data_IF_260372674362
#
_entry.id   IF_260372674362
#
_cell.length_a   1.000
_cell.length_b   1.000
_cell.length_c   1.000
_cell.angle_alpha   90.00
_cell.angle_beta   90.00
_cell.angle_gamma   90.00
#
_symmetry.space_group_name_H-M   'P 1'
#
loop_
_entity.id
_entity.type
_entity.pdbx_description
1 polymer ?
#
# COMPACT_ATOMS: atom_id res chain seq x y z
N UNK A 1 1.00 -34.63 -4.22
CA UNK A 1 1.85 -32.91 -4.35
C UNK A 1 1.40 -32.48 -3.51
N UNK A 2 2.41 -32.11 -2.42
CA UNK A 2 1.65 -30.90 -1.57
C UNK A 2 1.83 -29.58 -1.84
N UNK A 3 0.93 -28.75 -1.94
CA UNK A 3 0.65 -27.38 -2.57
C UNK A 3 0.77 -26.77 -0.77
N UNK A 4 2.12 -25.75 -0.31
CA UNK A 4 1.71 -24.66 0.71
C UNK A 4 1.26 -23.29 -0.10
N UNK A 5 0.37 -23.05 0.80
CA UNK A 5 -0.47 -22.25 0.88
C UNK A 5 0.59 -20.59 1.31
N UNK A 6 0.89 -20.04 0.18
CA UNK A 6 2.03 -18.63 -0.02
C UNK A 6 0.92 -17.73 0.72
N UNK A 7 1.47 -17.59 1.43
CA UNK A 7 0.19 -15.87 1.97
C UNK A 7 0.91 -14.80 1.00
N UNK A 8 -0.06 -13.66 0.41
CA UNK A 8 0.60 -13.34 -0.53
C UNK A 8 0.91 -12.11 0.96
N UNK A 9 1.98 -11.50 0.17
CA UNK A 9 3.08 -10.76 1.00
C UNK A 9 2.77 -9.35 -0.09
N UNK A 10 3.43 -8.20 0.59
CA UNK A 10 3.32 -6.57 0.35
C UNK A 10 3.98 -7.03 -1.17
N UNK A 11 4.96 -7.30 -1.13
CA UNK A 11 5.35 -7.51 -2.10
C UNK A 11 5.18 -8.37 -3.45
N UNK A 12 4.06 -9.07 -2.84
CA UNK A 12 3.59 -10.02 -4.47
C UNK A 12 2.30 -9.29 -4.52
N UNK A 13 1.61 -8.28 -4.02
CA UNK A 13 0.79 -7.43 -4.17
C UNK A 13 1.13 -6.17 -4.73
N UNK A 14 2.20 -5.80 -4.89
CA UNK A 14 3.23 -4.98 -5.25
C UNK A 14 3.32 -5.42 -7.02
N UNK A 15 4.01 -6.15 -7.43
CA UNK A 15 3.89 -7.35 -8.45
C UNK A 15 3.00 -7.32 -9.48
N UNK A 16 1.85 -7.41 -8.41
CA UNK A 16 0.55 -7.71 -9.39
C UNK A 16 0.07 -6.41 -10.03
N UNK A 17 0.61 -5.44 -9.36
CA UNK A 17 -0.29 -3.80 -9.57
C UNK A 17 1.02 -3.23 -10.05
N UNK A 18 1.95 -3.36 -11.09
CA UNK A 18 2.74 -2.82 -11.59
C UNK A 18 2.85 -1.91 -11.96
N UNK A 19 4.03 -0.25 -11.56
CA UNK A 19 3.47 0.65 -12.17
C UNK A 19 3.07 1.02 -13.78
N UNK A 20 2.08 1.66 -13.69
CA UNK A 20 1.47 1.61 -15.28
C UNK A 20 0.62 0.16 -15.59
N UNK A 21 0.63 -0.16 -14.76
CA UNK A 21 -0.67 -1.07 -15.06
C UNK A 21 -1.69 -0.38 -14.42
N UNK A 22 -2.48 -0.07 -15.33
CA UNK A 22 -3.81 1.08 -15.35
C UNK A 22 -4.64 0.80 -14.03
N UNK A 23 -4.96 1.09 -12.58
CA UNK A 23 -5.43 0.63 -11.51
C UNK A 23 -6.58 0.24 -11.80
N UNK A 24 -7.10 -0.46 -12.70
CA UNK A 24 -8.32 -0.62 -12.96
C UNK A 24 -9.69 -2.01 -12.38
N UNK A 25 -8.72 -2.65 -11.65
CA UNK A 25 -9.25 -3.78 -11.25
C UNK A 25 -9.88 -3.03 -9.54
N UNK A 26 -11.12 -3.38 -9.01
CA UNK A 26 -11.44 -3.37 -8.17
C UNK A 26 -10.92 -4.01 -6.79
N UNK A 27 -10.13 -4.98 -7.05
CA UNK A 27 -9.48 -5.58 -6.38
C UNK A 27 -8.19 -4.88 -5.58
N UNK A 28 -7.73 -3.81 -6.43
CA UNK A 28 -6.78 -3.00 -6.15
C UNK A 28 -7.35 -1.79 -4.77
N UNK A 29 -8.30 -1.22 -5.17
CA UNK A 29 -9.08 -0.37 -3.88
C UNK A 29 -9.41 -1.11 -3.03
N UNK A 30 -9.51 -2.61 -3.08
CA UNK A 30 -9.95 -2.98 -1.77
C UNK A 30 -8.83 -3.55 -0.62
N UNK A 31 -7.64 -3.63 -1.52
CA UNK A 31 -6.09 -4.00 -0.59
C UNK A 31 -5.49 -3.19 0.20
N UNK A 32 -6.00 -2.97 1.29
CA UNK A 32 -5.61 -2.14 2.43
C UNK A 32 -3.87 -1.95 2.00
N UNK A 33 -3.25 -2.66 1.72
CA UNK A 33 -1.57 -2.60 1.50
C UNK A 33 -1.16 -1.76 0.21
N UNK A 34 -2.34 -1.24 -0.87
CA UNK A 34 -2.26 -0.54 -1.88
C UNK A 34 -2.40 1.14 -1.46
N UNK A 35 -2.70 1.31 -0.07
CA UNK A 35 -2.83 2.71 0.88
C UNK A 35 -1.33 3.21 0.63
N UNK A 36 -1.48 4.46 0.59
CA UNK A 36 0.00 5.35 0.01
C UNK A 36 0.71 5.13 -0.72
N UNK A 37 0.76 3.89 -1.48
CA UNK A 37 1.47 3.42 -3.25
C UNK A 37 2.02 4.40 -3.46
N UNK A 38 0.70 5.36 -4.41
CA UNK A 38 1.39 6.39 -4.86
C UNK A 38 2.30 7.35 -4.54
N UNK A 39 1.95 7.87 -3.26
CA UNK A 39 3.14 8.74 -2.37
C UNK A 39 4.16 8.07 -2.93
N UNK A 40 4.67 6.46 -2.18
CA UNK A 40 5.84 5.84 -1.80
C UNK A 40 6.79 5.93 -2.96
N UNK A 41 5.79 5.65 -4.71
CA UNK A 41 6.36 5.34 -5.72
C UNK A 41 6.84 7.27 -6.01
N UNK A 42 5.98 7.78 -5.85
CA UNK A 42 6.69 9.32 -6.15
C UNK A 42 7.77 9.57 -5.63
N UNK A 43 7.88 9.66 -4.28
CA UNK A 43 9.51 9.81 -3.23
C UNK A 43 10.41 9.06 -4.18
N UNK A 44 9.72 7.41 -3.90
CA UNK A 44 11.39 6.72 -4.72
C UNK A 44 11.76 7.35 -5.90
N UNK A 45 10.19 7.64 -6.74
CA UNK A 45 11.07 8.52 -8.41
C UNK A 45 11.79 9.76 -8.42
N UNK A 46 11.67 10.27 -7.22
CA UNK A 46 12.49 11.49 -7.64
C UNK A 46 13.86 11.21 -6.46
N UNK A 47 13.73 10.52 -5.81
CA UNK A 47 15.24 9.88 -4.72
C UNK A 47 15.07 10.31 -3.69
N UNK A 48 13.57 11.53 -3.13
CA UNK A 48 13.36 11.72 -2.31
C UNK A 48 13.08 11.04 -0.79
N UNK A 49 13.09 11.44 0.32
CA UNK A 49 12.60 10.62 1.71
C UNK A 49 10.93 11.19 2.25
N UNK A 50 10.60 9.73 2.05
CA UNK A 50 9.44 10.16 2.41
C UNK A 50 9.27 10.70 4.18
N UNK A 51 8.79 11.80 4.12
CA UNK A 51 8.75 12.01 5.75
C UNK A 51 7.65 11.11 6.43
N UNK A 52 8.46 10.96 8.09
CA UNK A 52 8.08 10.03 8.78
C UNK A 52 6.80 9.86 9.31
N UNK A 53 6.16 11.24 9.28
CA UNK A 53 4.66 11.44 9.66
C UNK A 53 3.80 11.16 8.46
N UNK A 54 4.27 10.36 7.06
CA UNK A 54 3.59 10.58 6.20
C UNK A 54 3.46 8.72 5.99
N UNK A 55 4.51 8.48 6.71
CA UNK A 55 4.87 6.64 6.41
C UNK A 55 4.06 6.58 7.60
N UNK A 56 3.83 7.15 8.74
CA UNK A 56 3.41 6.60 9.98
C UNK A 56 1.91 6.42 9.79
N UNK A 57 0.95 7.37 9.02
CA UNK A 57 0.06 7.50 8.29
C UNK A 57 -0.45 6.81 7.64
N UNK A 58 0.45 6.00 6.81
CA UNK A 58 -0.06 5.28 5.62
C UNK A 58 0.24 3.77 6.32
N UNK A 59 1.06 3.63 7.29
CA UNK A 59 0.87 2.35 7.96
C UNK A 59 -0.12 2.14 9.16
N UNK A 60 -0.98 3.51 9.68
CA UNK A 60 -1.90 3.14 10.22
C UNK A 60 -2.97 2.69 9.22
N UNK A 61 -3.37 3.78 8.42
CA UNK A 61 -4.34 3.54 7.23
C UNK A 61 -4.17 2.21 7.11
N UNK A 62 -3.19 1.35 6.98
CA UNK A 62 -3.21 0.15 6.12
C UNK A 62 -3.53 -0.69 7.25
N UNK A 63 -2.92 -0.97 8.74
CA UNK A 63 -3.81 -1.45 9.87
C UNK A 63 -5.07 -1.18 10.03
N UNK A 64 -6.17 -0.31 9.33
CA UNK A 64 -7.24 -0.03 10.12
C UNK A 64 -7.57 1.39 11.05
N UNK A 65 -6.44 1.84 11.46
CA UNK A 65 -6.70 2.82 12.47
C UNK A 65 -6.99 4.42 11.75
N UNK A 66 -7.87 4.44 12.26
CA UNK A 66 -8.28 6.08 11.89
C UNK A 66 -7.54 7.26 12.15
N UNK A 67 -8.34 8.13 11.23
CA UNK A 67 -7.19 9.38 11.74
C UNK A 67 -7.23 10.04 12.64
N UNK A 68 -6.16 10.32 13.34
CA UNK A 68 -6.01 11.13 14.95
C UNK A 68 -6.78 12.23 14.43
N UNK A 69 -8.08 12.41 15.86
CA UNK A 69 -8.64 13.28 16.33
C UNK A 69 -9.95 12.92 15.19
N UNK A 70 -10.55 12.05 14.84
CA UNK A 70 -11.74 11.70 14.34
C UNK A 70 -12.18 10.94 15.33
N UNK A 71 -12.19 11.89 16.48
CA UNK A 71 -13.21 11.19 17.63
C UNK A 71 -14.94 11.23 17.06
N UNK A 72 -15.96 10.11 17.04
CA UNK A 72 -17.26 10.45 16.36
C UNK A 72 -18.01 10.61 17.08
#
# INVERSE_FOLDING_TARGET
>A
MSSFAMGKTVGSVHEKFAPGSEHHSPDYYSDPRNIGRGVEDTFTKFGMEIPQTVRDNIDAARSGEPPKGLEL
#
